data_IF_656214142964
#
_entry.id   IF_656214142964
#
_cell.length_a   1.000
_cell.length_b   1.000
_cell.length_c   1.000
_cell.angle_alpha   90.00
_cell.angle_beta   90.00
_cell.angle_gamma   90.00
#
_symmetry.space_group_name_H-M   'P 1'
#
loop_
_entity.id
_entity.type
_entity.pdbx_description
1 polymer ?
#
# COMPACT_ATOMS: atom_id res chain seq x y z
N UNK A 1 -9.24 0.17 -15.73
CA UNK A 1 -7.81 0.10 -14.79
C UNK A 1 -6.97 -0.92 -15.02
N UNK A 2 -7.27 -1.97 -14.24
CA UNK A 2 -6.56 -3.57 -14.02
C UNK A 2 -6.16 -3.99 -15.64
N UNK A 3 -7.23 -3.98 -16.70
CA UNK A 3 -6.99 -4.50 -17.84
C UNK A 3 -5.85 -3.12 -18.39
N UNK A 4 -6.03 -1.84 -18.11
CA UNK A 4 -4.74 -0.77 -18.76
C UNK A 4 -3.75 -1.24 -18.11
N UNK A 5 -3.58 -1.28 -16.78
CA UNK A 5 -2.70 -1.64 -16.31
C UNK A 5 -1.89 -3.03 -16.94
N UNK A 6 -2.45 -4.46 -17.17
CA UNK A 6 -1.40 -5.55 -17.84
C UNK A 6 -1.67 -4.52 -19.38
N UNK A 7 -1.77 -4.07 -19.62
CA UNK A 7 -1.75 -3.60 -20.91
C UNK A 7 -0.19 -2.63 -21.27
N UNK A 8 -0.06 -2.19 -20.14
CA UNK A 8 0.98 -0.90 -19.79
C UNK A 8 2.49 -1.96 -19.39
N UNK A 9 1.93 -2.45 -18.51
CA UNK A 9 3.07 -3.35 -17.55
C UNK A 9 3.21 -5.01 -17.99
N UNK A 10 2.49 -4.99 -18.55
CA UNK A 10 2.53 -6.88 -19.49
C UNK A 10 2.07 -7.16 -18.36
N UNK A 11 2.53 -8.76 -17.87
CA UNK A 11 1.81 -9.75 -17.29
C UNK A 11 1.69 -8.99 -16.01
N UNK A 12 0.73 -9.53 -15.25
CA UNK A 12 0.68 -9.19 -13.84
C UNK A 12 1.40 -9.00 -12.77
N UNK A 13 1.95 -10.71 -12.99
CA UNK A 13 2.57 -11.48 -11.89
C UNK A 13 1.99 -11.53 -10.46
N UNK A 14 2.75 -10.94 -9.12
CA UNK A 14 2.29 -9.89 -8.28
C UNK A 14 2.22 -8.48 -8.34
N UNK A 15 1.39 -8.47 -7.95
CA UNK A 15 0.83 -7.02 -7.39
C UNK A 15 0.56 -6.55 -6.20
N UNK A 16 1.60 -6.02 -5.57
CA UNK A 16 0.88 -5.05 -3.82
C UNK A 16 -0.06 -4.40 -3.76
N UNK A 17 -0.68 -4.40 -3.44
CA UNK A 17 -2.05 -3.10 -3.31
C UNK A 17 -2.17 -2.26 -1.90
N UNK A 18 -1.89 -1.30 -1.62
CA UNK A 18 -1.52 -0.35 -0.65
C UNK A 18 -2.88 0.64 -0.38
N UNK A 19 -3.66 0.26 0.54
CA UNK A 19 -5.13 0.66 0.72
C UNK A 19 -6.01 0.25 1.87
N UNK A 20 -7.38 0.60 1.72
CA UNK A 20 -8.11 -0.02 2.99
C UNK A 20 -8.44 -1.36 2.54
N UNK A 21 -8.88 -2.25 3.49
CA UNK A 21 -9.06 -3.79 3.10
C UNK A 21 -10.31 -4.34 1.87
N UNK A 22 -11.93 -3.19 2.26
CA UNK A 22 -12.02 -3.71 1.40
C UNK A 22 -12.13 -3.54 -0.20
N UNK A 23 -11.80 -1.87 -0.59
CA UNK A 23 -11.10 -1.44 -1.51
C UNK A 23 -9.92 -2.32 -2.34
N UNK A 24 -9.13 -3.02 -1.41
CA UNK A 24 -7.69 -4.04 -1.75
C UNK A 24 -8.45 -5.38 -2.09
N UNK A 25 -9.58 -5.70 -1.61
CA UNK A 25 -10.40 -6.75 -2.04
C UNK A 25 -11.02 -6.56 -3.60
N UNK A 26 -11.34 -5.28 -3.92
CA UNK A 26 -12.41 -5.01 -4.72
C UNK A 26 -11.22 -4.98 -5.71
N UNK A 27 -10.02 -4.22 -5.90
CA UNK A 27 -8.92 -4.22 -6.49
C UNK A 27 -8.30 -5.71 -6.92
N UNK A 28 -8.20 -6.58 -5.80
CA UNK A 28 -7.48 -8.27 -5.72
C UNK A 28 -8.25 -8.33 -6.86
N UNK A 29 -9.98 -9.29 -6.86
CA UNK A 29 -10.86 -9.51 -7.93
C UNK A 29 -10.03 -9.18 -9.22
N UNK A 30 -10.62 -7.88 -9.41
CA UNK A 30 -9.98 -7.29 -10.48
C UNK A 30 -8.46 -7.50 -11.28
N UNK A 31 -7.47 -7.68 -10.36
CA UNK A 31 -6.47 -7.61 -10.87
C UNK A 31 -6.33 -9.40 -10.61
N UNK A 32 -7.02 -10.12 -10.40
CA UNK A 32 -7.34 -11.52 -10.15
C UNK A 32 -7.89 -12.34 -12.16
N UNK A 33 -8.56 -11.37 -12.34
CA UNK A 33 -9.71 -11.36 -13.97
C UNK A 33 -8.83 -11.51 -14.69
N UNK A 34 -7.55 -10.89 -14.23
CA UNK A 34 -6.41 -10.28 -15.26
C UNK A 34 -5.10 -11.50 -15.45
N UNK A 35 -5.19 -12.44 -14.46
CA UNK A 35 -4.06 -13.33 -14.51
C UNK A 35 -3.53 -13.00 -13.21
N UNK A 36 -3.46 -11.51 -12.47
CA UNK A 36 -2.37 -11.56 -11.39
C UNK A 36 -2.66 -12.42 -9.90
N UNK A 37 -2.22 -12.32 -9.15
CA UNK A 37 -1.92 -12.34 -7.96
C UNK A 37 -1.65 -10.72 -6.89
N UNK A 38 -2.21 -10.73 -5.85
CA UNK A 38 -2.22 -9.75 -4.98
C UNK A 38 -1.59 -10.07 -3.28
N UNK A 39 -0.55 -9.17 -3.46
CA UNK A 39 -0.72 -9.27 -1.31
C UNK A 39 -1.36 -7.69 -1.00
N UNK A 40 -1.86 -7.82 -0.41
CA UNK A 40 -2.62 -6.39 0.56
C UNK A 40 -1.75 -5.74 1.59
N UNK A 41 -1.55 -4.86 1.38
CA UNK A 41 -0.66 -3.96 2.74
C UNK A 41 -2.12 -2.91 3.34
N UNK A 42 -2.46 -2.86 4.27
CA UNK A 42 -3.10 -1.88 5.36
C UNK A 42 -2.12 -0.55 4.54
N UNK A 43 -3.00 0.41 4.65
CA UNK A 43 -2.89 2.08 3.96
C UNK A 43 -2.43 2.48 5.19
N UNK A 44 -2.81 2.88 6.03
CA UNK A 44 -2.87 3.49 7.10
C UNK A 44 -1.30 2.68 7.99
N UNK A 45 -1.46 1.32 8.47
CA UNK A 45 -0.15 1.18 8.60
C UNK A 45 1.28 1.56 7.49
N UNK A 46 0.83 1.59 6.44
CA UNK A 46 2.36 1.68 5.42
C UNK A 46 2.38 3.42 5.61
N UNK A 47 1.28 4.20 5.78
CA UNK A 47 1.41 5.73 6.22
C UNK A 47 2.39 5.99 7.28
N UNK A 48 2.21 5.04 8.43
CA UNK A 48 3.19 5.49 9.59
C UNK A 48 4.20 4.95 9.29
N UNK A 49 4.37 3.62 9.00
CA UNK A 49 5.84 3.22 8.49
C UNK A 49 6.74 4.52 7.92
N UNK A 50 5.80 4.86 6.88
CA UNK A 50 6.55 5.58 5.97
C UNK A 50 7.39 6.75 6.73
N UNK A 51 6.67 7.49 7.67
CA UNK A 51 6.53 8.86 8.59
C UNK A 51 7.40 8.31 9.51
N UNK A 52 7.45 6.84 10.03
CA UNK A 52 8.39 6.86 11.20
C UNK A 52 9.88 6.72 10.42
N UNK A 53 10.07 6.01 9.27
CA UNK A 53 11.22 6.04 8.48
C UNK A 53 11.81 6.66 7.83
N UNK A 54 11.00 8.31 7.83
CA UNK A 54 11.22 9.83 7.81
C UNK A 54 11.13 10.83 8.64
N UNK A 55 11.31 9.99 10.33
CA UNK A 55 11.01 11.08 11.09
C UNK A 55 12.90 10.91 11.72
N UNK A 56 13.63 12.15 11.82
CA UNK A 56 14.67 11.67 12.77
C UNK A 56 14.05 11.71 14.20
N UNK A 57 15.26 10.77 14.77
CA UNK A 57 15.16 10.29 16.42
C UNK A 57 15.17 11.66 17.34
N UNK A 58 14.55 13.01 16.83
CA UNK A 58 14.30 14.49 17.54
C UNK A 58 13.09 15.13 17.85
N UNK A 59 12.17 13.45 18.27
CA UNK A 59 10.86 13.88 19.13
C UNK A 59 11.30 13.77 20.86
N UNK A 60 12.74 13.46 21.03
CA UNK A 60 13.34 13.41 22.80
C UNK A 60 13.34 14.83 23.58
N UNK A 61 12.67 15.74 22.66
CA UNK A 61 13.26 17.16 23.29
C UNK A 61 11.61 17.75 23.38
N UNK A 62 10.89 17.68 23.62
CA UNK A 62 9.51 17.90 24.06
C UNK A 62 9.56 17.61 24.97
N UNK A 63 10.10 18.72 26.05
CA UNK A 63 10.06 18.99 27.13
C UNK A 63 8.45 19.17 27.98
N UNK A 64 7.47 18.33 28.12
CA UNK A 64 6.63 19.07 28.58
C UNK A 64 6.93 19.53 29.97
N UNK A 65 6.45 20.88 29.69
CA UNK A 65 6.62 21.58 31.35
C UNK A 65 5.41 21.50 32.19
N UNK A 66 6.14 20.95 32.55
CA UNK A 66 4.82 20.73 34.15
C UNK A 66 5.10 21.45 35.27
#
# INVERSE_FOLDING_TARGET
>A
DAAAARQWFGALGQVTLVGAPALNDFYGQAIAAQGGHTVAIDGDAAVLAGLSALSPPKNSEFHVLA
#
